data_IF_435873459287
#
_entry.id   IF_435873459287
#
_cell.length_a   1.000
_cell.length_b   1.000
_cell.length_c   1.000
_cell.angle_alpha   90.00
_cell.angle_beta   90.00
_cell.angle_gamma   90.00
#
_symmetry.space_group_name_H-M   'P 1'
#
loop_
_entity.id
_entity.type
_entity.pdbx_description
1 polymer ?
#
# COMPACT_ATOMS: atom_id res chain seq x y z
N UNK A 1 -2.81 25.60 -18.32
CA UNK A 1 -2.56 24.51 -18.15
C UNK A 1 -0.70 24.59 -17.36
N UNK A 2 -0.14 25.75 -17.65
CA UNK A 2 1.15 25.79 -17.03
C UNK A 2 0.85 26.56 -15.40
N UNK A 3 0.16 27.06 -15.62
CA UNK A 3 0.26 27.76 -14.04
C UNK A 3 -1.05 26.23 -13.12
N UNK A 4 -1.22 25.64 -13.69
CA UNK A 4 -1.48 24.21 -12.57
C UNK A 4 -0.34 23.13 -12.52
N UNK A 5 0.55 23.10 -13.78
CA UNK A 5 1.74 22.14 -13.99
C UNK A 5 2.37 22.82 -12.73
N UNK A 6 2.65 24.41 -12.34
CA UNK A 6 3.51 24.83 -11.18
C UNK A 6 2.74 24.47 -10.26
N UNK A 7 1.68 24.58 -9.99
CA UNK A 7 0.92 24.38 -8.69
C UNK A 7 1.03 23.19 -7.97
N UNK A 8 0.61 21.98 -8.81
CA UNK A 8 1.07 20.69 -8.84
C UNK A 8 2.28 20.05 -8.01
N UNK A 9 3.03 21.36 -9.13
CA UNK A 9 4.70 20.80 -8.84
C UNK A 9 5.13 20.87 -7.15
N UNK A 10 4.86 22.89 -6.69
CA UNK A 10 4.76 22.76 -5.47
C UNK A 10 3.93 22.11 -4.38
N UNK A 11 2.78 21.70 -4.95
CA UNK A 11 2.12 20.56 -3.84
C UNK A 11 2.85 19.35 -3.54
N UNK A 12 3.35 18.74 -5.30
CA UNK A 12 4.42 17.47 -4.41
C UNK A 12 5.44 17.86 -4.03
N UNK A 13 6.15 19.06 -3.82
CA UNK A 13 7.31 19.55 -2.98
C UNK A 13 7.02 19.03 -2.02
N UNK A 14 6.16 20.08 -1.46
CA UNK A 14 5.59 20.30 -0.02
C UNK A 14 5.20 18.85 0.37
N UNK A 15 4.49 18.39 -0.14
CA UNK A 15 3.95 16.98 0.46
C UNK A 15 4.99 16.44 0.60
N UNK A 16 6.10 15.93 -0.26
CA UNK A 16 7.31 15.24 -0.05
C UNK A 16 7.86 15.87 0.90
N UNK A 17 7.99 16.53 0.98
CA UNK A 17 9.05 17.63 2.25
C UNK A 17 8.53 17.10 3.89
N UNK A 18 7.00 17.30 3.44
CA UNK A 18 6.25 16.95 4.69
C UNK A 18 6.19 15.36 5.26
N UNK A 19 6.31 14.85 4.92
CA UNK A 19 6.37 12.93 4.46
C UNK A 19 7.92 12.77 5.00
N UNK A 20 8.99 13.55 4.28
CA UNK A 20 10.39 13.75 5.18
C UNK A 20 10.49 14.04 6.09
N UNK A 21 9.87 15.02 6.54
CA UNK A 21 10.22 15.38 8.31
C UNK A 21 8.84 13.82 8.82
N UNK A 22 8.37 13.83 8.28
CA UNK A 22 7.33 13.05 9.44
C UNK A 22 7.83 11.86 9.55
N UNK A 23 8.64 11.13 8.76
CA UNK A 23 9.32 9.38 8.73
C UNK A 23 10.73 9.93 9.77
N UNK A 24 10.94 10.97 9.59
CA UNK A 24 12.68 11.22 10.60
C UNK A 24 12.19 11.13 11.75
N UNK A 25 11.12 12.25 12.02
CA UNK A 25 10.64 13.26 13.27
C UNK A 25 9.74 12.66 14.67
N UNK A 26 8.73 12.30 13.22
CA UNK A 26 7.64 11.25 14.43
C UNK A 26 7.92 9.98 14.60
N UNK A 27 7.38 9.38 15.74
CA UNK A 27 7.83 8.40 16.05
C UNK A 27 6.65 8.13 17.00
N UNK A 28 5.99 6.57 17.16
CA UNK A 28 5.15 5.71 17.52
C UNK A 28 5.30 5.27 18.98
N UNK A 29 4.93 5.38 19.98
CA UNK A 29 4.68 4.86 21.57
C UNK A 29 4.75 3.16 20.85
N UNK A 30 4.13 2.66 19.92
CA UNK A 30 3.53 1.28 19.72
C UNK A 30 4.75 0.39 18.81
N UNK A 31 5.75 1.04 17.73
CA UNK A 31 6.96 0.35 17.32
C UNK A 31 7.84 1.16 17.75
N UNK A 32 7.94 1.00 19.04
CA UNK A 32 9.69 1.60 19.38
C UNK A 32 9.64 2.49 19.17
N UNK A 33 10.15 3.38 20.00
CA UNK A 33 11.24 4.93 20.19
C UNK A 33 12.18 5.11 19.13
N UNK A 34 12.23 5.12 17.46
CA UNK A 34 13.35 4.95 16.98
C UNK A 34 13.93 6.65 17.15
N UNK A 35 14.89 7.15 17.38
CA UNK A 35 15.70 8.58 17.74
C UNK A 35 15.53 8.72 16.48
N UNK A 36 15.51 9.85 16.56
CA UNK A 36 15.54 10.86 14.85
C UNK A 36 16.71 11.00 14.19
N UNK A 37 17.53 11.20 15.26
CA UNK A 37 19.43 11.55 15.49
C UNK A 37 19.70 10.15 14.95
N UNK A 38 19.36 8.95 15.56
CA UNK A 38 20.16 7.67 14.82
C UNK A 38 19.33 7.59 13.44
N UNK A 39 18.33 7.84 12.92
CA UNK A 39 17.86 7.92 11.40
C UNK A 39 18.74 8.38 10.76
N UNK A 40 19.27 9.93 11.28
CA UNK A 40 19.97 10.63 10.53
C UNK A 40 21.39 10.42 10.17
N UNK A 41 21.65 10.18 11.25
CA UNK A 41 22.86 9.36 11.51
C UNK A 41 23.37 8.15 10.62
N UNK A 42 22.29 7.28 10.13
CA UNK A 42 22.05 6.18 9.66
C UNK A 42 22.17 6.23 7.86
N UNK A 43 21.42 7.51 8.20
CA UNK A 43 21.48 7.61 6.60
C UNK A 43 22.85 8.56 6.28
N UNK A 44 23.91 8.73 6.92
CA UNK A 44 25.03 9.26 6.06
C UNK A 44 25.91 7.92 5.64
N UNK A 45 25.68 7.02 6.67
CA UNK A 45 27.02 5.96 5.47
C UNK A 45 26.16 4.92 4.87
N UNK A 46 24.61 4.72 4.82
CA UNK A 46 23.61 4.45 3.73
C UNK A 46 23.93 5.14 2.29
N UNK A 47 23.84 6.32 2.14
CA UNK A 47 24.47 7.11 1.45
C UNK A 47 25.16 7.31 0.55
N UNK A 48 26.60 6.82 1.46
CA UNK A 48 27.75 6.29 0.58
C UNK A 48 27.67 4.53 0.18
N UNK A 49 27.61 4.21 0.82
CA UNK A 49 27.36 2.85 1.05
C UNK A 49 26.65 2.74 -0.86
N UNK A 50 25.55 2.88 -0.85
CA UNK A 50 24.35 3.24 -1.87
C UNK A 50 24.94 3.97 -3.30
N UNK A 51 25.95 4.92 -2.76
CA UNK A 51 26.47 5.58 -3.77
C UNK A 51 28.18 4.59 -4.34
N UNK A 52 28.32 4.28 -3.50
CA UNK A 52 29.46 2.98 -3.96
C UNK A 52 28.66 1.87 -5.24
N UNK A 53 27.86 0.91 -4.60
CA UNK A 53 27.18 -0.04 -5.26
C UNK A 53 26.24 0.91 -6.46
N UNK A 54 25.92 1.74 -6.38
CA UNK A 54 25.29 2.64 -8.21
C UNK A 54 26.83 2.94 -9.25
N UNK A 55 27.86 3.14 -8.01
CA UNK A 55 29.25 3.28 -9.23
C UNK A 55 29.59 2.19 -9.76
N UNK A 56 29.44 0.82 -9.18
CA UNK A 56 29.92 -0.56 -9.34
C UNK A 56 28.84 -1.26 -10.88
N UNK A 57 27.52 -0.77 -10.18
CA UNK A 57 26.20 -0.90 -11.07
C UNK A 57 26.38 -0.84 -13.02
N UNK A 58 27.22 0.92 -12.38
CA UNK A 58 27.14 1.44 -13.77
C UNK A 58 28.19 0.90 -14.92
N UNK A 59 28.68 0.66 -13.97
CA UNK A 59 30.27 -0.26 -14.40
C UNK A 59 30.02 -2.08 -15.39
N UNK A 60 29.08 -1.99 -14.87
CA UNK A 60 28.37 -3.17 -15.48
C UNK A 60 27.24 -4.13 -16.37
N UNK A 61 28.03 -4.64 -17.25
CA UNK A 61 27.42 -4.87 -18.55
C UNK A 61 25.67 -5.62 -18.32
N UNK A 62 24.76 -4.98 -19.28
CA UNK A 62 23.45 -5.56 -19.14
C UNK A 62 23.04 -6.59 -18.88
N UNK A 63 23.57 -7.66 -19.66
CA UNK A 63 23.97 -8.88 -19.05
C UNK A 63 23.48 -9.35 -17.69
N UNK A 64 24.81 -8.42 -16.96
CA UNK A 64 25.21 -8.91 -15.36
C UNK A 64 24.25 -8.24 -14.41
N UNK A 65 23.56 -6.62 -14.98
CA UNK A 65 22.47 -6.13 -14.31
C UNK A 65 21.33 -6.91 -14.38
N UNK A 66 20.98 -7.87 -15.39
CA UNK A 66 19.84 -8.52 -15.87
C UNK A 66 20.02 -9.86 -14.81
N UNK A 67 21.25 -10.36 -14.77
CA UNK A 67 21.65 -11.54 -13.60
C UNK A 67 21.30 -11.35 -12.13
N UNK A 68 21.70 -9.44 -11.65
CA UNK A 68 21.40 -9.29 -10.54
C UNK A 68 19.85 -9.42 -10.48
N UNK A 69 19.27 -8.75 -11.27
CA UNK A 69 17.88 -8.25 -10.91
C UNK A 69 17.28 -10.07 -10.27
N UNK A 70 17.10 -10.98 -11.67
CA UNK A 70 16.98 -12.21 -11.46
C UNK A 70 17.16 -12.91 -9.96
N UNK A 71 18.70 -12.68 -9.91
CA UNK A 71 18.96 -13.11 -8.39
C UNK A 71 18.01 -12.56 -6.95
N UNK A 72 18.40 -11.44 -7.44
CA UNK A 72 17.02 -10.56 -6.24
C UNK A 72 15.97 -11.10 -6.09
N UNK A 73 15.31 -11.27 -7.62
CA UNK A 73 13.39 -11.98 -7.14
C UNK A 73 13.88 -13.03 -6.41
N UNK A 74 14.76 -13.95 -6.86
CA UNK A 74 15.04 -15.78 -6.22
C UNK A 74 15.59 -15.11 -5.19
N UNK A 75 16.55 -14.27 -4.75
CA UNK A 75 16.45 -14.33 -3.14
C UNK A 75 15.61 -14.28 -2.58
N UNK A 76 14.68 -12.92 -3.05
CA UNK A 76 13.59 -12.48 -1.96
C UNK A 76 12.22 -13.30 -1.95
N UNK A 77 12.68 -14.30 -2.67
CA UNK A 77 11.24 -15.26 -2.60
C UNK A 77 11.60 -16.67 -1.89
N UNK A 78 13.17 -17.08 -1.94
CA UNK A 78 13.39 -18.13 -0.87
C UNK A 78 13.35 -17.09 0.45
N UNK A 79 13.52 -15.88 0.89
CA UNK A 79 13.72 -15.01 1.93
C UNK A 79 11.85 -15.36 2.77
N UNK A 80 10.97 -14.89 1.32
CA UNK A 80 9.69 -15.55 1.57
C UNK A 80 8.97 -16.61 2.25
N UNK A 81 9.67 -17.86 1.37
CA UNK A 81 9.09 -19.17 1.83
C UNK A 81 9.94 -19.47 3.27
N UNK A 82 11.19 -19.13 3.24
CA UNK A 82 12.45 -19.38 5.11
C UNK A 82 10.91 -18.66 6.05
N UNK A 83 10.63 -17.41 5.64
CA UNK A 83 10.02 -16.68 6.77
C UNK A 83 8.18 -17.64 7.32
N UNK A 84 7.45 -18.33 6.01
CA UNK A 84 6.37 -19.23 6.35
C UNK A 84 7.32 -20.51 7.23
N UNK A 85 8.79 -21.27 6.55
CA UNK A 85 8.71 -22.32 7.35
C UNK A 85 9.26 -21.70 8.75
N UNK A 86 10.10 -20.83 9.08
CA UNK A 86 10.73 -20.59 10.04
C UNK A 86 10.16 -20.38 11.26
N UNK A 87 9.23 -19.28 10.87
CA UNK A 87 7.54 -18.17 11.55
C UNK A 87 6.60 -18.71 11.39
N UNK A 88 5.76 -18.51 12.62
CA UNK A 88 4.12 -18.96 12.37
C UNK A 88 3.70 -17.75 13.32
N UNK A 89 3.14 -16.71 12.83
CA UNK A 89 2.53 -15.87 13.78
C UNK A 89 0.69 -16.58 13.73
N UNK A 90 0.54 -16.04 15.38
CA UNK A 90 -1.09 -16.02 15.31
C UNK A 90 -1.61 -14.81 14.94
N UNK A 91 -2.67 -15.22 13.46
CA UNK A 91 -3.82 -14.27 13.04
C UNK A 91 -4.69 -14.16 13.81
N UNK A 92 -4.97 -12.61 14.18
CA UNK A 92 -5.90 -11.60 14.93
C UNK A 92 -7.19 -10.80 14.56
N UNK A 93 -8.07 -10.43 15.03
CA UNK A 93 -8.48 -8.72 14.44
C UNK A 93 -9.33 -9.94 12.88
N UNK A 94 -9.42 -8.98 12.01
CA UNK A 94 -10.28 -8.87 10.93
C UNK A 94 -10.12 -10.84 10.33
N UNK A 95 -8.37 -10.59 9.70
CA UNK A 95 -7.86 -12.03 8.97
C UNK A 95 -8.59 -12.99 9.80
N UNK A 96 -8.51 -13.61 11.00
CA UNK A 96 -9.16 -13.88 11.94
C UNK A 96 -10.69 -14.73 11.91
N UNK A 97 -10.83 -13.59 11.76
CA UNK A 97 -12.58 -13.53 12.00
C UNK A 97 -12.93 -14.46 10.18
N UNK A 98 -12.37 -13.42 9.00
CA UNK A 98 -12.46 -14.49 8.14
C UNK A 98 -11.99 -15.41 7.89
N UNK A 99 -10.97 -15.74 8.42
CA UNK A 99 -10.68 -17.28 8.04
C UNK A 99 -11.96 -18.21 8.77
N UNK A 100 -12.14 -17.56 9.87
CA UNK A 100 -13.11 -18.50 10.56
C UNK A 100 -15.04 -18.88 10.20
N UNK A 101 -15.10 -17.81 9.41
CA UNK A 101 -16.36 -17.55 8.42
C UNK A 101 -15.61 -17.79 7.34
N UNK A 102 -15.04 -17.93 6.55
CA UNK A 102 -14.58 -18.93 5.29
C UNK A 102 -14.28 -20.26 5.99
N UNK A 103 -13.97 -21.15 6.79
CA UNK A 103 -14.53 -22.15 6.79
C UNK A 103 -15.51 -22.74 7.05
N UNK A 104 -16.75 -21.79 7.93
CA UNK A 104 -17.92 -22.23 7.28
C UNK A 104 -18.40 -22.46 6.11
N UNK A 105 -18.22 -21.12 5.28
CA UNK A 105 -18.60 -21.06 4.02
C UNK A 105 -18.29 -22.33 2.94
N UNK A 106 -16.59 -23.08 3.58
CA UNK A 106 -16.27 -24.01 3.05
C UNK A 106 -17.13 -25.15 2.81
N UNK A 107 -17.74 -25.38 3.96
CA UNK A 107 -18.68 -26.35 4.60
C UNK A 107 -20.55 -26.21 3.92
N UNK A 108 -21.09 -25.47 2.99
CA UNK A 108 -21.69 -24.37 2.81
C UNK A 108 -22.93 -24.18 3.77
N UNK A 109 -21.88 -23.18 4.87
CA UNK A 109 -22.52 -22.65 6.41
C UNK A 109 -22.49 -21.27 5.83
N UNK A 110 -23.49 -20.64 5.24
CA UNK A 110 -23.79 -19.03 5.08
C UNK A 110 -24.26 -18.38 6.52
N UNK A 111 -24.32 -18.67 7.69
CA UNK A 111 -24.21 -18.28 8.49
C UNK A 111 -23.49 -16.83 9.16
N UNK A 112 -23.68 -15.85 7.93
CA UNK A 112 -22.73 -14.47 8.40
C UNK A 112 -22.43 -14.31 9.89
N UNK A 113 -20.82 -14.00 9.94
CA UNK A 113 -20.39 -13.53 11.92
C UNK A 113 -21.07 -12.46 12.01
N UNK A 114 -21.66 -11.59 13.40
CA UNK A 114 -21.98 -10.13 13.17
C UNK A 114 -20.83 -9.07 12.75
N UNK A 115 -19.35 -9.50 13.10
CA UNK A 115 -18.49 -8.78 12.62
C UNK A 115 -18.33 -8.43 10.98
N UNK A 116 -18.73 -9.74 10.32
CA UNK A 116 -18.59 -9.33 8.89
C UNK A 116 -19.86 -8.40 8.25
N UNK A 117 -21.02 -9.04 8.93
CA UNK A 117 -21.89 -7.89 8.65
C UNK A 117 -22.09 -6.29 8.76
N UNK A 118 -21.50 -6.12 9.96
CA UNK A 118 -21.00 -5.10 9.82
C UNK A 118 -20.13 -4.37 8.92
N UNK A 119 -18.84 -5.20 8.38
CA UNK A 119 -17.80 -4.66 8.16
C UNK A 119 -18.00 -5.51 6.65
N UNK A 120 -18.97 -4.72 5.59
CA UNK A 120 -19.24 -5.31 4.20
C UNK A 120 -18.01 -5.65 3.34
N UNK A 121 -17.53 -4.73 3.72
CA UNK A 121 -15.84 -5.07 2.90
C UNK A 121 -14.92 -6.22 2.97
N UNK A 122 -15.05 -6.75 3.88
CA UNK A 122 -14.94 -8.40 4.40
C UNK A 122 -15.29 -9.38 3.42
N UNK A 123 -16.06 -9.11 3.07
CA UNK A 123 -17.10 -10.36 2.26
C UNK A 123 -16.23 -10.65 1.26
N UNK A 124 -15.27 -10.43 0.13
CA UNK A 124 -14.64 -10.53 -1.06
C UNK A 124 -13.67 -11.59 -0.47
N UNK A 125 -13.10 -11.17 0.40
CA UNK A 125 -11.85 -11.55 1.43
C UNK A 125 -12.35 -12.98 2.05
N UNK A 126 -13.46 -13.15 2.45
CA UNK A 126 -13.60 -13.79 3.35
C UNK A 126 -14.14 -14.90 1.96
N UNK A 127 -14.74 -14.61 1.31
CA UNK A 127 -15.01 -15.97 0.02
C UNK A 127 -13.56 -16.33 -0.78
N UNK A 128 -12.58 -15.48 -1.19
CA UNK A 128 -11.69 -16.06 -1.38
C UNK A 128 -10.85 -17.08 -0.57
N UNK A 129 -10.70 -16.64 0.85
CA UNK A 129 -10.43 -17.74 1.74
C UNK A 129 -11.10 -18.83 1.39
N UNK A 130 -12.45 -18.88 1.52
CA UNK A 130 -13.01 -20.03 0.91
C UNK A 130 -12.62 -21.31 0.01
N UNK A 131 -12.78 -20.33 -0.86
CA UNK A 131 -12.24 -20.94 -2.64
C UNK A 131 -10.51 -21.61 -1.93
N UNK A 132 -9.67 -20.74 -1.18
CA UNK A 132 -8.29 -21.80 -1.28
C UNK A 132 -8.27 -22.84 -0.04
N UNK A 133 -9.96 -22.85 1.15
CA UNK A 133 -9.98 -24.14 1.73
C UNK A 133 -10.44 -25.11 0.74
N UNK A 134 -11.45 -24.80 -0.08
CA UNK A 134 -11.70 -25.71 -0.74
C UNK A 134 -10.90 -26.49 -1.95
N UNK A 135 -9.69 -25.71 -2.62
CA UNK A 135 -8.66 -26.07 -3.47
C UNK A 135 -7.68 -26.57 -2.35
N UNK A 136 -7.65 -26.27 -1.21
CA UNK A 136 -6.56 -26.54 -0.14
C UNK A 136 -7.26 -28.70 -0.02
N UNK A 137 -8.42 -28.68 0.28
CA UNK A 137 -8.95 -29.46 0.51
C UNK A 137 -9.21 -30.87 -0.63
N UNK A 138 -8.99 -30.32 -1.89
CA UNK A 138 -9.04 -31.09 -3.02
C UNK A 138 -7.84 -31.11 -3.29
N UNK A 139 -6.39 -30.44 -3.51
CA UNK A 139 -5.02 -30.38 -3.27
C UNK A 139 -4.59 -31.55 -2.04
N UNK A 140 -5.17 -31.62 -1.14
CA UNK A 140 -4.71 -32.57 0.44
C UNK A 140 -3.94 -32.03 1.04
N UNK A 141 -3.63 -30.69 0.77
CA UNK A 141 -2.88 -29.81 1.40
C UNK A 141 -2.89 -29.14 3.05
N UNK A 142 -4.19 -28.91 2.77
CA UNK A 142 -4.90 -27.71 3.36
C UNK A 142 -4.85 -26.32 3.15
N UNK A 143 -5.26 -25.33 3.86
CA UNK A 143 -5.61 -23.96 3.62
C UNK A 143 -4.22 -23.37 4.05
N UNK A 144 -3.38 -23.66 4.83
CA UNK A 144 -1.96 -23.08 4.89
C UNK A 144 -1.15 -22.83 3.86
N UNK A 145 -0.56 -23.35 2.86
CA UNK A 145 0.13 -24.00 1.88
C UNK A 145 -0.47 -23.03 0.85
N UNK A 146 -2.00 -23.31 0.53
CA UNK A 146 -2.28 -22.32 -0.90
C UNK A 146 -2.64 -20.82 -0.18
N UNK A 147 -2.85 -20.56 0.59
CA UNK A 147 -3.10 -19.11 1.24
C UNK A 147 -1.00 -18.28 1.64
N UNK A 148 -0.48 -18.74 1.60
CA UNK A 148 1.02 -18.34 1.45
C UNK A 148 1.81 -18.41 0.42
N UNK A 149 1.29 -19.67 -0.77
CA UNK A 149 1.70 -19.40 -1.75
C UNK A 149 0.80 -18.32 -2.62
N UNK A 150 -0.54 -17.92 -2.25
CA UNK A 150 -0.93 -16.91 -3.06
C UNK A 150 -0.49 -15.62 -2.36
N UNK A 151 -0.05 -15.12 -1.49
CA UNK A 151 0.17 -14.06 -0.66
C UNK A 151 1.75 -14.13 -1.21
N UNK A 152 3.08 -14.63 -1.25
CA UNK A 152 4.13 -14.54 -1.97
C UNK A 152 4.32 -14.11 -3.35
N UNK A 153 2.89 -14.67 -4.16
CA UNK A 153 2.70 -14.32 -5.78
C UNK A 153 2.18 -12.71 -5.52
N UNK A 154 1.67 -12.54 -4.96
CA UNK A 154 1.28 -11.04 -4.89
C UNK A 154 2.50 -10.00 -4.98
N UNK A 155 3.22 -10.39 -3.63
CA UNK A 155 4.16 -9.41 -3.55
C UNK A 155 5.10 -9.59 -4.34
N UNK A 156 6.02 -11.12 -4.94
CA UNK A 156 6.60 -10.83 -5.92
C UNK A 156 6.09 -10.61 -7.21
N UNK A 157 5.46 -11.29 -7.23
CA UNK A 157 4.57 -10.25 -8.84
C UNK A 157 4.73 -8.54 -9.05
N UNK A 158 4.39 -8.41 -7.60
CA UNK A 158 4.20 -6.34 -7.96
C UNK A 158 6.04 -6.27 -7.38
N UNK A 159 6.80 -7.45 -7.33
CA UNK A 159 8.03 -6.84 -7.10
C UNK A 159 8.90 -6.64 -8.57
N UNK A 160 8.49 -7.61 -8.94
CA UNK A 160 8.50 -8.54 -10.40
C UNK A 160 8.79 -7.13 -11.86
N UNK A 161 6.99 -6.70 -11.18
CA UNK A 161 6.65 -5.50 -12.40
C UNK A 161 7.10 -4.24 -12.23
N UNK A 162 7.75 -3.91 -10.79
CA UNK A 162 8.25 -2.87 -10.40
C UNK A 162 9.37 -3.00 -11.23
N UNK A 163 10.87 -3.73 -10.69
CA UNK A 163 11.70 -4.18 -11.27
C UNK A 163 11.64 -3.88 -12.87
N UNK A 164 10.69 -4.30 -13.68
CA UNK A 164 10.41 -4.20 -15.46
C UNK A 164 10.26 -3.22 -15.33
N UNK A 165 9.59 -1.97 -14.56
CA UNK A 165 8.88 -0.82 -15.22
C UNK A 165 10.39 0.01 -14.68
N UNK A 166 11.19 -0.60 -13.49
CA UNK A 166 12.64 0.35 -13.49
C UNK A 166 13.46 -0.35 -14.45
N UNK A 167 13.72 -1.64 -15.12
CA UNK A 167 14.53 -1.85 -16.00
C UNK A 167 14.44 -0.98 -17.18
N UNK A 168 12.86 -1.08 -17.68
CA UNK A 168 12.43 -0.04 -18.92
C UNK A 168 13.14 1.23 -18.97
N UNK A 169 13.18 1.79 -17.95
CA UNK A 169 13.63 3.42 -17.68
C UNK A 169 15.61 2.95 -17.35
N UNK A 170 15.63 2.67 -16.76
CA UNK A 170 17.62 2.81 -16.61
C UNK A 170 17.34 0.80 -16.12
N UNK A 171 18.38 -0.09 -16.45
CA UNK A 171 19.09 -1.23 -15.60
C UNK A 171 18.72 -1.23 -14.68
N UNK A 172 20.10 0.06 -14.45
CA UNK A 172 21.06 -0.19 -13.47
C UNK A 172 20.29 -0.06 -12.19
N UNK A 173 19.04 1.22 -12.54
CA UNK A 173 17.94 1.26 -11.08
C UNK A 173 17.29 0.26 -10.72
N UNK A 174 17.18 -0.91 -11.62
CA UNK A 174 16.21 -2.18 -11.54
C UNK A 174 17.31 -2.74 -10.39
N UNK A 175 19.02 -3.15 -10.61
CA UNK A 175 19.84 -4.11 -10.23
C UNK A 175 19.74 -3.23 -8.57
N UNK A 176 20.00 -2.05 -8.46
CA UNK A 176 20.01 -1.57 -7.43
C UNK A 176 18.45 -2.00 -6.26
N UNK A 177 17.19 -1.92 -7.04
CA UNK A 177 16.28 -1.87 -6.49
C UNK A 177 15.95 -3.16 -6.23
N UNK A 178 16.81 -4.26 -6.63
CA UNK A 178 16.59 -6.01 -6.57
C UNK A 178 17.58 -6.10 -5.38
N UNK A 179 18.62 -5.50 -5.44
CA UNK A 179 19.10 -5.64 -4.06
C UNK A 179 18.70 -4.77 -2.79
N UNK A 180 18.15 -3.75 -3.19
CA UNK A 180 17.76 -3.39 -1.83
C UNK A 180 16.74 -4.21 -1.66
N UNK A 181 15.78 -4.56 -2.56
CA UNK A 181 14.51 -5.65 -1.83
C UNK A 181 15.01 -7.10 -1.00
N UNK A 182 16.06 -7.01 -0.89
CA UNK A 182 16.66 -8.21 -0.64
C UNK A 182 17.15 -7.83 0.96
N UNK A 183 17.42 -6.79 1.37
CA UNK A 183 17.65 -6.16 2.91
C UNK A 183 16.73 -5.56 3.34
N UNK A 184 15.54 -5.27 2.53
CA UNK A 184 14.06 -4.88 3.34
C UNK A 184 13.28 -5.82 3.78
N UNK A 185 13.00 -5.73 4.76
CA UNK A 185 12.14 -6.90 5.49
C UNK A 185 10.99 -6.40 5.20
N UNK A 186 10.09 -5.36 4.64
CA UNK A 186 8.99 -4.83 3.58
C UNK A 186 8.00 -5.89 2.68
N UNK A 187 9.51 -7.05 2.34
CA UNK A 187 9.47 -7.65 0.73
C UNK A 187 8.76 -8.88 1.31
N UNK A 188 9.51 -9.56 2.58
CA UNK A 188 9.48 -10.85 2.59
C UNK A 188 8.79 -11.42 4.42
N UNK A 189 8.76 -9.92 4.81
CA UNK A 189 8.47 -10.14 6.29
C UNK A 189 6.89 -10.76 6.72
N UNK A 190 6.47 -10.63 8.29
CA UNK A 190 5.10 -11.17 8.42
C UNK A 190 3.87 -10.98 7.58
N UNK A 191 3.86 -9.91 7.18
CA UNK A 191 2.71 -9.52 5.75
C UNK A 191 2.57 -10.69 5.33
N UNK A 192 3.35 -11.21 4.76
CA UNK A 192 2.87 -12.81 3.92
C UNK A 192 1.94 -13.98 4.73
N UNK A 193 2.23 -13.59 5.95
CA UNK A 193 1.20 -15.00 6.76
C UNK A 193 -0.02 -13.83 7.06
N UNK A 194 0.00 -12.85 6.85
CA UNK A 194 -1.39 -12.20 7.44
C UNK A 194 -2.44 -11.96 5.75
N UNK A 195 -1.70 -12.08 4.79
CA UNK A 195 -2.54 -12.20 3.68
C UNK A 195 -4.13 -11.20 3.63
N UNK A 196 -4.06 -9.70 4.14
CA UNK A 196 -4.53 -9.34 3.73
C UNK A 196 -5.44 -8.87 2.43
N UNK A 197 -5.79 -7.54 2.79
CA UNK A 197 -6.90 -6.81 1.32
C UNK A 197 -5.59 -6.00 0.66
N UNK A 198 -3.86 -5.83 1.24
CA UNK A 198 -2.81 -4.91 0.80
C UNK A 198 -2.77 -5.31 -0.75
N UNK A 199 -2.05 -6.80 -0.59
CA UNK A 199 -1.47 -7.85 -1.57
C UNK A 199 -2.21 -7.62 -2.77
N UNK A 200 -3.52 -7.57 -3.41
CA UNK A 200 -4.25 -7.30 -4.16
C UNK A 200 -4.10 -6.09 -4.81
N UNK A 201 -4.23 -4.95 -4.28
CA UNK A 201 -3.82 -3.51 -4.50
C UNK A 201 -2.52 -2.94 -5.07
N UNK A 202 -1.94 -3.70 -4.47
CA UNK A 202 -0.25 -3.70 -4.63
C UNK A 202 -0.13 -3.64 -5.93
N UNK A 203 0.08 -5.06 -6.59
CA UNK A 203 -0.33 -5.72 -7.71
C UNK A 203 -1.09 -4.88 -8.67
N UNK A 204 -2.32 -4.56 -8.42
CA UNK A 204 -2.87 -3.61 -9.33
C UNK A 204 -2.02 -2.17 -9.60
N UNK A 205 -1.86 -1.73 -8.89
CA UNK A 205 -1.24 -0.55 -8.74
C UNK A 205 0.10 -0.66 -9.42
N UNK A 206 0.62 -1.60 -9.16
CA UNK A 206 1.79 -2.12 -9.87
C UNK A 206 1.96 -2.14 -11.67
N UNK A 207 0.91 -3.29 -11.82
CA UNK A 207 0.25 -3.53 -13.31
C UNK A 207 0.17 -1.96 -14.03
N UNK A 208 -0.75 -1.30 -13.21
CA UNK A 208 -0.70 -0.05 -14.08
C UNK A 208 0.39 0.78 -13.73
N UNK A 209 1.14 1.17 -13.31
CA UNK A 209 2.38 1.69 -13.70
C UNK A 209 3.19 1.12 -14.46
N UNK A 210 3.51 0.01 -14.66
CA UNK A 210 3.91 -1.02 -15.46
C UNK A 210 3.35 -0.89 -16.55
N UNK A 211 2.47 -1.06 -17.23
CA UNK A 211 1.72 -0.38 -18.42
C UNK A 211 1.85 0.77 -19.16
N UNK A 212 1.97 1.39 -17.93
CA UNK A 212 1.53 2.73 -17.83
C UNK A 212 3.16 3.46 -18.56
N UNK A 213 4.00 2.64 -18.30
CA UNK A 213 5.41 3.07 -18.21
C UNK A 213 5.96 2.12 -19.77
N UNK A 214 5.51 0.83 -19.95
CA UNK A 214 5.88 0.42 -21.42
C UNK A 214 5.16 0.59 -22.46
N UNK A 215 4.04 1.62 -22.29
CA UNK A 215 3.46 2.11 -23.59
C UNK A 215 2.74 1.34 -24.75
N UNK A 216 3.52 0.11 -24.50
CA UNK A 216 3.01 -1.01 -25.96
C UNK A 216 1.68 -1.77 -25.39
N UNK A 217 0.22 -1.01 -25.42
CA UNK A 217 -1.02 -1.92 -25.04
C UNK A 217 -1.07 -2.74 -26.23
N UNK A 218 -1.70 -3.92 -25.86
CA UNK A 218 -2.32 -4.82 -26.47
C UNK A 218 -3.72 -4.85 -26.20
N UNK A 219 -4.69 -5.51 -26.67
CA UNK A 219 -5.76 -5.94 -25.88
C UNK A 219 -5.55 -7.03 -24.44
N UNK A 220 -4.85 -8.08 -24.85
CA UNK A 220 -4.69 -9.09 -23.86
C UNK A 220 -4.10 -8.13 -22.45
N UNK A 221 -3.31 -7.04 -22.61
CA UNK A 221 -2.82 -6.86 -21.54
C UNK A 221 -3.73 -5.45 -20.85
N UNK A 222 -4.74 -5.03 -21.57
CA UNK A 222 -5.33 -4.05 -20.95
C UNK A 222 -6.30 -4.93 -20.12
N UNK A 223 -7.42 -6.14 -20.92
CA UNK A 223 -7.98 -7.22 -20.55
C UNK A 223 -7.63 -7.84 -18.76
N UNK A 224 -6.42 -7.98 -18.92
CA UNK A 224 -5.31 -8.48 -17.51
C UNK A 224 -5.11 -7.11 -16.85
N UNK A 225 -5.23 -6.36 -16.98
CA UNK A 225 -5.19 -4.90 -16.15
C UNK A 225 -7.16 -4.80 -15.92
N UNK A 226 -7.77 -5.01 -16.57
CA UNK A 226 -9.19 -4.30 -16.13
C UNK A 226 -9.62 -5.71 -14.98
N UNK A 227 -9.21 -7.64 -15.19
CA UNK A 227 -9.25 -8.12 -14.03
C UNK A 227 -8.58 -7.79 -12.70
N UNK A 228 -7.07 -7.80 -13.23
CA UNK A 228 -6.21 -7.33 -12.26
C UNK A 228 -6.97 -6.01 -10.77
N UNK A 229 -7.13 -4.91 -11.91
CA UNK A 229 -7.36 -3.82 -11.54
C UNK A 229 -9.17 -4.50 -10.58
N UNK A 230 -9.69 -5.29 -11.14
CA UNK A 230 -11.00 -5.04 -10.62
C UNK A 230 -11.25 -6.21 -9.09
N UNK A 231 -10.16 -7.04 -9.20
CA UNK A 231 -9.64 -7.54 -8.13
C UNK A 231 -9.31 -6.71 -6.88
N UNK A 232 -7.97 -5.90 -7.27
CA UNK A 232 -7.28 -4.96 -6.44
C UNK A 232 -9.01 -3.85 -5.98
N UNK A 233 -9.37 -3.53 -6.57
CA UNK A 233 -10.44 -2.53 -6.43
C UNK A 233 -11.46 -3.62 -5.54
N UNK A 234 -11.97 -4.90 -5.85
CA UNK A 234 -13.02 -5.89 -4.78
C UNK A 234 -12.44 -6.04 -3.44
N UNK A 235 -10.83 -5.76 -3.51
CA UNK A 235 -10.19 -6.30 -2.24
C UNK A 235 -10.43 -5.17 -1.86
N UNK A 236 -9.97 -3.47 -2.19
CA UNK A 236 -9.63 -2.51 -1.51
C UNK A 236 -10.05 -1.42 -1.99
N UNK A 237 -11.22 -0.99 -2.06
CA UNK A 237 -11.91 0.41 -2.91
C UNK A 237 -11.17 1.44 -3.51
N UNK A 238 -10.27 2.12 -2.33
CA UNK A 238 -9.35 3.16 -2.03
C UNK A 238 -8.26 3.05 -3.18
N UNK A 239 -8.23 2.22 -4.21
CA UNK A 239 -7.61 2.32 -5.03
C UNK A 239 -8.43 3.11 -6.30
N UNK A 240 -9.40 3.49 -6.41
CA UNK A 240 -10.23 4.29 -7.19
C UNK A 240 -9.67 6.17 -7.29
N UNK A 241 -8.20 5.77 -6.25
CA UNK A 241 -7.92 7.04 -6.59
C UNK A 241 -6.65 7.11 -7.66
N UNK A 242 -6.48 5.88 -8.07
CA UNK A 242 -5.46 5.80 -9.60
C UNK A 242 -6.58 6.25 -10.70
N UNK A 243 -7.51 6.51 -10.71
CA UNK A 243 -8.44 6.92 -11.47
C UNK A 243 -8.56 8.31 -11.63
N UNK A 244 -8.44 8.76 -10.54
CA UNK A 244 -8.10 10.14 -10.08
C UNK A 244 -6.72 11.15 -10.85
N UNK A 245 -5.87 10.07 -10.34
CA UNK A 245 -4.85 10.37 -10.71
C UNK A 245 -4.48 10.23 -12.21
N UNK A 246 -4.63 9.64 -12.58
CA UNK A 246 -5.18 9.18 -14.54
C UNK A 246 -5.47 10.06 -15.27
N UNK A 247 -6.61 10.26 -14.45
CA UNK A 247 -7.55 11.77 -14.83
C UNK A 247 -6.97 13.09 -14.96
N UNK A 248 -6.19 13.44 -13.97
CA UNK A 248 -5.66 14.51 -14.05
C UNK A 248 -3.95 14.68 -14.23
N UNK A 249 -3.33 13.84 -14.91
CA UNK A 249 -2.52 13.25 -15.79
C UNK A 249 -3.08 13.76 -17.41
N UNK A 250 -4.94 13.19 -17.55
CA UNK A 250 -4.90 12.95 -19.04
C UNK A 250 -5.51 14.68 -19.17
N UNK A 251 -5.97 15.50 -18.07
CA UNK A 251 -5.83 16.65 -18.39
C UNK A 251 -4.93 17.43 -18.59
N UNK A 252 -3.53 17.23 -18.48
CA UNK A 252 -2.19 17.96 -18.49
C UNK A 252 -1.70 17.54 -19.84
N UNK A 253 -2.00 16.58 -20.32
CA UNK A 253 -1.81 15.46 -21.96
C UNK A 253 -2.87 16.66 -22.52
N UNK A 254 -4.00 16.56 -22.82
CA UNK A 254 -5.12 16.92 -23.71
C UNK A 254 -4.87 17.48 -25.17
N UNK A 255 -4.27 18.57 -24.79
CA UNK A 255 -3.79 19.93 -25.85
C UNK A 255 -1.90 19.64 -26.14
N UNK A 256 -1.15 19.12 -25.54
CA UNK A 256 -0.06 19.06 -25.50
C UNK A 256 0.65 17.79 -26.24
N UNK A 257 -0.24 16.67 -25.98
CA UNK A 257 0.80 15.16 -26.00
C UNK A 257 -0.37 14.25 -25.95
N UNK A 258 -0.72 14.19 -27.62
CA UNK A 258 -2.02 13.13 -28.00
C UNK A 258 -1.45 11.73 -27.54
N UNK A 259 -0.13 11.36 -27.74
CA UNK A 259 0.01 9.84 -27.62
C UNK A 259 -0.48 9.70 -25.97
N UNK A 260 0.13 10.29 -25.20
CA UNK A 260 -0.01 10.04 -23.78
C UNK A 260 -1.12 10.37 -23.38
N UNK A 261 -1.93 10.96 -24.33
CA UNK A 261 -3.52 11.47 -23.80
C UNK A 261 -4.27 10.16 -24.56
N UNK A 262 -4.09 9.76 -25.33
CA UNK A 262 -4.46 8.54 -25.99
C UNK A 262 -3.94 6.90 -24.85
N UNK A 263 -3.07 7.24 -24.17
CA UNK A 263 -2.23 6.31 -23.57
C UNK A 263 -3.57 5.81 -22.20
N UNK A 264 -3.06 7.36 -21.30
CA UNK A 264 -4.33 7.73 -20.00
C UNK A 264 -5.74 7.15 -20.65
N UNK A 265 -6.21 7.64 -21.21
CA UNK A 265 -7.67 7.21 -21.51
C UNK A 265 -7.95 5.72 -21.57
N UNK A 266 -6.96 5.01 -22.52
CA UNK A 266 -7.39 3.78 -22.55
C UNK A 266 -7.54 3.09 -20.77
N UNK A 267 -6.06 3.39 -20.45
CA UNK A 267 -5.89 2.98 -19.19
C UNK A 267 -7.03 3.36 -18.02
N UNK A 268 -7.83 4.52 -18.47
CA UNK A 268 -8.55 4.98 -17.53
C UNK A 268 -10.25 4.47 -17.72
N UNK A 269 -10.22 4.48 -19.69
CA UNK A 269 -11.34 3.24 -19.54
C UNK A 269 -11.26 2.13 -18.93
N UNK A 270 -10.31 1.38 -19.02
CA UNK A 270 -10.24 -0.15 -18.91
C UNK A 270 -9.94 -0.27 -17.53
N UNK A 271 -9.59 0.40 -16.77
CA UNK A 271 -10.05 0.63 -14.75
C UNK A 271 -10.82 0.88 -14.54
N UNK A 272 -11.68 1.84 -15.24
CA UNK A 272 -13.34 2.12 -15.10
C UNK A 272 -14.32 0.08 -15.03
N UNK A 273 -13.74 0.10 -16.23
CA UNK A 273 -14.50 -1.65 -16.53
C UNK A 273 -14.10 -2.47 -15.42
N UNK A 274 -13.13 -2.12 -15.16
CA UNK A 274 -12.56 -3.09 -13.51
C UNK A 274 -13.46 -2.83 -12.30
N UNK A 275 -13.54 -1.44 -11.99
CA UNK A 275 -14.61 -1.33 -10.80
C UNK A 275 -15.96 -1.67 -11.47
N UNK A 276 -16.62 -1.49 -12.59
CA UNK A 276 -17.91 -2.13 -12.68
C UNK A 276 -17.37 -3.27 -12.65
N UNK A 277 -16.67 -3.89 -13.12
CA UNK A 277 -16.91 -5.87 -12.75
C UNK A 277 -17.00 -6.40 -11.97
N UNK A 278 -15.81 -5.10 -10.73
CA UNK A 278 -15.43 -5.51 -8.97
C UNK A 278 -17.32 -5.72 -8.70
N UNK A 279 -17.50 -4.18 -9.00
CA UNK A 279 -19.09 -4.07 -8.33
C UNK A 279 -20.18 -4.95 -8.25
N UNK A 280 -19.82 -5.73 -9.64
CA UNK A 280 -21.09 -6.35 -10.67
C UNK A 280 -20.21 -8.17 -9.15
N UNK A 281 -19.46 -8.21 -9.65
CA UNK A 281 -18.58 -9.64 -9.15
C UNK A 281 -19.53 -9.44 -7.49
N UNK A 282 -18.94 -8.30 -6.94
CA UNK A 282 -19.45 -8.04 -5.48
C UNK A 282 -21.21 -8.39 -4.90
N UNK A 283 -21.89 -8.02 -6.26
CA UNK A 283 -23.06 -8.44 -6.14
C UNK A 283 -23.77 -9.87 -6.49
N UNK A 284 -22.90 -10.57 -7.28
CA UNK A 284 -22.68 -11.87 -7.38
C UNK A 284 -22.68 -13.01 -6.10
N UNK A 285 -21.47 -12.19 -5.77
CA UNK A 285 -21.44 -12.58 -4.37
C UNK A 285 -22.51 -13.01 -3.04
N UNK A 286 -22.63 -11.78 -3.14
CA UNK A 286 -23.66 -10.76 -2.04
C UNK A 286 -25.27 -11.96 -1.91
N UNK A 287 -25.64 -12.30 -3.45
CA UNK A 287 -26.44 -13.25 -3.86
C UNK A 287 -26.16 -14.87 -3.74
N UNK A 288 -24.98 -15.10 -4.03
CA UNK A 288 -24.73 -16.99 -4.09
C UNK A 288 -24.23 -16.76 -2.80
N UNK A 289 -23.42 -16.55 -1.96
CA UNK A 289 -23.49 -16.66 -0.52
C UNK A 289 -24.73 -15.96 0.28
N UNK A 290 -25.45 -15.63 0.01
CA UNK A 290 -26.72 -15.35 0.62
C UNK A 290 -26.20 -14.22 1.81
N UNK A 291 -25.61 -13.26 1.56
CA UNK A 291 -25.20 -12.37 2.14
C UNK A 291 -26.75 -11.37 2.57
N UNK A 292 -27.11 -10.91 3.13
CA UNK A 292 -28.13 -9.95 3.42
C UNK A 292 -27.63 -8.48 3.33
N UNK A 293 -27.93 -7.78 1.98
CA UNK A 293 -27.75 -6.42 1.30
C UNK A 293 -28.51 -5.29 2.28
N UNK A 294 -29.40 -5.78 2.92
CA UNK A 294 -30.32 -4.75 3.44
C UNK A 294 -30.02 -5.11 5.62
N UNK A 295 -29.08 -5.45 5.55
CA UNK A 295 -28.35 -6.09 7.04
C UNK A 295 -28.52 -4.65 7.66
N UNK A 296 -29.54 -4.36 8.82
CA UNK A 296 -29.33 -3.28 9.63
C UNK A 296 -28.09 -3.41 10.34
N UNK A 297 -27.37 -4.27 10.81
CA UNK A 297 -25.81 -3.86 11.47
C UNK A 297 -25.25 -3.14 10.46
N UNK A 298 -25.35 -3.35 9.44
CA UNK A 298 -23.88 -2.67 8.12
C UNK A 298 -23.74 -1.17 9.03
N UNK A 299 -22.23 -0.88 9.06
CA UNK A 299 -21.69 0.18 9.39
C UNK A 299 -22.06 1.20 7.47
N UNK A 300 -22.65 2.21 8.07
CA UNK A 300 -22.90 3.23 6.81
C UNK A 300 -20.91 3.86 6.46
N UNK A 301 -20.93 4.49 5.14
CA UNK A 301 -19.81 4.53 4.57
C UNK A 301 -18.69 5.71 5.59
N UNK A 302 -20.04 6.58 5.76
CA UNK A 302 -19.48 7.92 6.41
C UNK A 302 -19.58 7.44 8.18
N UNK A 303 -19.56 6.08 8.85
CA UNK A 303 -18.86 5.92 9.74
C UNK A 303 -17.45 6.06 10.07
N UNK A 304 -16.45 5.31 8.94
CA UNK A 304 -15.34 5.51 8.66
C UNK A 304 -14.76 7.28 8.90
N UNK A 305 -15.49 8.03 8.33
CA UNK A 305 -15.27 9.79 8.11
C UNK A 305 -15.77 10.31 9.91
N UNK A 306 -16.73 9.61 10.27
CA UNK A 306 -16.91 10.14 11.72
C UNK A 306 -15.83 9.78 12.20
N UNK A 307 -15.64 8.41 12.75
CA UNK A 307 -14.10 8.16 13.08
C UNK A 307 -13.05 8.79 13.08
N UNK A 308 -12.71 9.46 11.28
CA UNK A 308 -11.34 9.53 11.12
C UNK A 308 -11.51 10.63 11.74
N UNK A 309 -12.38 11.36 12.36
CA UNK A 309 -12.48 13.12 12.92
C UNK A 309 -12.78 12.90 14.48
N UNK A 310 -12.03 11.58 14.93
CA UNK A 310 -12.38 11.60 16.49
C UNK A 310 -10.71 12.60 17.15
N UNK A 311 -11.30 13.22 17.52
CA UNK A 311 -9.80 14.27 18.41
C UNK A 311 -8.58 13.20 19.39
N UNK A 312 -9.51 12.68 20.44
CA UNK A 312 -9.09 11.88 21.33
C UNK A 312 -7.66 10.56 20.88
N UNK A 313 -8.36 9.88 19.88
CA UNK A 313 -7.44 9.25 18.88
C UNK A 313 -6.92 9.55 17.82
N UNK A 314 -6.68 10.60 17.27
CA UNK A 314 -6.31 11.19 16.05
C UNK A 314 -6.84 10.77 15.15
N UNK A 315 -7.95 10.21 14.74
CA UNK A 315 -8.65 9.10 13.66
C UNK A 315 -8.24 8.23 13.13
N UNK A 316 -8.20 7.57 14.56
CA UNK A 316 -7.59 6.01 14.34
C UNK A 316 -8.89 5.50 14.93
N UNK A 317 -8.82 3.76 15.44
CA UNK A 317 -9.72 3.34 15.28
C UNK A 317 -9.85 3.36 16.72
N UNK A 318 -11.79 3.65 17.08
CA UNK A 318 -12.26 4.21 18.49
C UNK A 318 -12.89 2.92 18.38
N UNK A 319 -13.30 2.41 19.45
CA UNK A 319 -13.93 1.12 20.13
C UNK A 319 -15.46 2.19 20.38
N UNK A 320 -15.52 3.50 21.26
CA UNK A 320 -16.73 4.46 21.56
C UNK A 320 -17.14 4.84 20.52
N UNK A 321 -16.92 5.29 19.41
CA UNK A 321 -17.66 5.52 17.88
C UNK A 321 -18.24 4.04 16.66
N UNK A 322 -17.09 3.02 17.45
CA UNK A 322 -18.06 2.02 16.78
C UNK A 322 -19.34 1.75 17.28
N UNK A 323 -19.44 1.64 18.87
CA UNK A 323 -20.38 1.53 19.89
C UNK A 323 -21.68 2.43 19.40
N UNK A 324 -21.23 3.58 19.25
CA UNK A 324 -22.21 5.49 19.06
C UNK A 324 -23.01 4.26 17.67
N UNK A 325 -22.22 4.47 16.77
CA UNK A 325 -23.16 3.88 15.49
C UNK A 325 -24.12 2.53 15.51
N UNK A 326 -23.07 1.71 16.28
CA UNK A 326 -24.12 0.11 16.75
C UNK A 326 -25.48 0.47 17.36
N UNK A 327 -25.69 1.68 18.33
CA UNK A 327 -26.94 1.77 19.06
C UNK A 327 -27.68 2.54 18.03
N UNK A 328 -27.38 2.88 17.28
CA UNK A 328 -28.78 3.06 16.27
C UNK A 328 -29.30 2.47 15.14
N UNK A 329 -30.55 1.61 15.84
CA UNK A 329 -30.55 0.63 14.72
C UNK A 329 -31.13 0.72 13.14
N UNK A 330 -30.49 0.11 12.94
CA UNK A 330 -31.03 0.10 10.79
C UNK A 330 -29.58 1.34 10.55
N UNK A 331 -29.77 1.16 8.74
CA UNK A 331 -28.57 1.57 8.17
C UNK A 331 -28.60 2.99 8.16
N UNK A 332 -30.69 3.58 8.12
CA UNK A 332 -30.33 5.06 7.50
C UNK A 332 -30.09 5.92 9.53
N UNK A 333 -30.86 4.57 10.09
CA UNK A 333 -30.55 5.69 11.91
C UNK A 333 -29.13 5.70 11.67
N UNK A 334 -28.26 4.68 11.79
CA UNK A 334 -27.18 5.29 12.21
C UNK A 334 -26.49 6.13 10.81
N UNK A 335 -26.65 5.99 10.07
CA UNK A 335 -26.18 7.11 8.86
C UNK A 335 -26.60 8.33 9.18
N UNK A 336 -27.56 8.30 10.16
CA UNK A 336 -28.18 9.60 10.27
C UNK A 336 -27.26 10.76 11.31
N UNK A 337 -27.06 9.27 12.14
CA UNK A 337 -26.24 9.29 13.27
C UNK A 337 -25.14 9.95 13.14
N UNK A 338 -24.13 9.09 12.58
CA UNK A 338 -22.58 9.55 12.08
C UNK A 338 -22.61 10.55 11.32
N UNK A 339 -23.68 11.08 10.70
CA UNK A 339 -23.48 12.63 9.75
C UNK A 339 -23.92 13.49 10.71
N UNK A 340 -25.07 13.46 12.06
CA UNK A 340 -24.72 14.59 12.55
C UNK A 340 -23.95 14.44 13.48
N UNK A 341 -23.13 13.42 14.09
CA UNK A 341 -21.93 13.26 14.75
C UNK A 341 -20.90 13.87 13.51
N UNK A 342 -20.73 13.49 12.46
CA UNK A 342 -19.72 14.38 11.79
C UNK A 342 -19.42 15.90 11.84
N UNK A 343 -20.69 16.45 11.70
CA UNK A 343 -20.98 17.90 11.79
C UNK A 343 -20.96 18.76 13.27
N UNK A 344 -21.24 17.79 14.09
CA UNK A 344 -21.20 18.45 15.75
C UNK A 344 -19.47 18.27 15.92
N UNK A 345 -18.88 17.29 15.67
CA UNK A 345 -17.26 17.32 15.63
C UNK A 345 -16.92 18.31 14.86
N UNK A 346 -17.02 18.35 13.68
CA UNK A 346 -16.49 20.08 12.59
C UNK A 346 -16.67 20.96 13.55
N UNK A 347 -18.13 21.63 13.96
CA UNK A 347 -18.46 22.65 15.02
C UNK A 347 -17.66 22.33 15.63
N UNK A 348 -16.92 21.52 16.72
CA UNK A 348 -16.47 21.62 17.78
C UNK A 348 -14.98 21.77 17.42
N UNK A 349 -14.55 21.76 16.50
CA UNK A 349 -12.98 22.28 15.63
C UNK A 349 -12.68 23.94 15.44
N UNK A 350 -12.01 24.31 16.23
CA UNK A 350 -11.06 25.55 15.41
C UNK A 350 -10.26 25.24 14.33
N UNK A 351 -10.27 26.44 13.33
CA UNK A 351 -9.38 25.77 12.02
C UNK A 351 -8.34 25.62 12.35
N UNK A 352 -7.32 25.82 13.10
CA UNK A 352 -5.83 25.42 13.93
C UNK A 352 -5.50 24.16 14.16
N UNK A 353 -6.97 24.03 15.27
CA UNK A 353 -6.78 22.48 15.89
C UNK A 353 -7.20 21.27 14.85
N UNK A 354 -8.20 21.52 13.29
CA UNK A 354 -8.65 20.94 12.88
C UNK A 354 -6.89 20.46 11.78
N UNK A 355 -6.38 21.59 11.63
CA UNK A 355 -4.77 21.39 10.69
C UNK A 355 -3.98 20.52 11.42
N UNK A 356 -4.05 21.13 13.02
CA UNK A 356 -3.07 19.76 13.58
C UNK A 356 -3.35 18.65 13.47
N UNK A 357 -4.83 18.48 13.87
CA UNK A 357 -5.16 16.80 13.92
C UNK A 357 -5.12 16.28 12.12
N UNK A 358 -4.96 17.00 11.09
CA UNK A 358 -4.62 16.48 9.90
C UNK A 358 -3.30 16.15 9.63
N UNK A 359 -2.55 17.22 10.30
CA UNK A 359 -1.03 16.90 10.30
C UNK A 359 -0.43 15.99 11.32
N UNK A 360 -1.15 15.73 12.30
CA UNK A 360 -1.10 14.64 13.27
C UNK A 360 -1.41 13.14 12.26
N UNK A 361 -2.30 13.18 12.01
CA UNK A 361 -3.04 11.48 10.97
C UNK A 361 -2.14 11.67 10.02
N UNK A 362 -1.73 12.99 9.16
CA UNK A 362 -0.55 12.65 8.31
C UNK A 362 0.93 11.79 8.84
N UNK A 363 0.84 11.99 10.05
CA UNK A 363 2.62 12.11 10.82
C UNK A 363 1.74 10.01 11.10
N UNK A 364 1.16 9.78 11.46
CA UNK A 364 0.24 8.56 11.73
C UNK A 364 0.64 8.04 10.74
N UNK A 365 0.20 7.94 8.81
CA UNK A 365 0.25 6.94 8.24
C UNK A 365 1.80 7.21 7.53
N UNK A 366 2.95 7.88 8.08
CA UNK A 366 4.40 7.76 7.93
C UNK A 366 5.60 7.87 8.77
N UNK A 367 4.82 7.46 10.30
CA UNK A 367 5.78 7.41 11.25
C UNK A 367 6.88 5.85 11.17
N UNK A 368 6.29 5.14 10.74
CA UNK A 368 7.07 4.10 10.70
C UNK A 368 7.59 3.41 9.37
N UNK A 369 8.97 3.08 9.16
CA UNK A 369 9.24 2.58 8.04
C UNK A 369 9.20 1.22 7.57
N UNK A 370 8.49 0.50 8.71
CA UNK A 370 8.39 -0.80 8.21
C UNK A 370 6.84 -0.76 7.66
N UNK A 371 5.53 0.36 7.77
CA UNK A 371 4.38 -0.02 8.04
C UNK A 371 3.67 -0.69 8.41
N UNK A 372 3.70 -1.09 9.95
CA UNK A 372 3.55 -1.93 10.59
C UNK A 372 3.30 -3.44 9.88
N UNK A 373 4.30 -3.85 9.24
CA UNK A 373 4.41 -5.11 8.52
C UNK A 373 5.39 -6.20 9.39
N UNK A 374 5.93 -5.41 10.52
CA UNK A 374 6.49 -6.43 11.46
C UNK A 374 6.06 -5.92 12.57
N UNK A 375 5.88 -4.91 13.07
CA UNK A 375 5.61 -4.56 14.36
C UNK A 375 4.01 -5.02 14.88
N UNK A 376 3.15 -5.36 14.04
CA UNK A 376 1.69 -5.60 14.49
C UNK A 376 1.86 -7.11 14.96
N UNK A 377 2.92 -8.00 15.05
CA UNK A 377 3.45 -8.93 15.16
C UNK A 377 4.55 -9.72 15.60
N UNK A 378 4.82 -8.64 16.44
CA UNK A 378 6.24 -8.61 17.43
C UNK A 378 5.78 -9.36 18.92
N UNK A 379 4.53 -9.31 19.10
CA UNK A 379 4.71 -10.35 19.96
C UNK A 379 3.79 -11.86 20.05
N UNK A 380 3.19 -12.27 19.16
CA UNK A 380 2.18 -13.10 18.68
C UNK A 380 2.40 -14.12 17.64
N UNK A 381 3.70 -14.86 17.96
CA UNK A 381 3.76 -15.45 17.89
C UNK A 381 3.87 -17.43 18.36
N UNK A 382 3.03 -18.09 17.06
CA UNK A 382 2.81 -19.56 17.45
C UNK A 382 4.25 -20.73 17.67
N UNK A 383 5.07 -20.39 16.98
CA UNK A 383 6.30 -20.79 16.98
C UNK A 383 7.43 -20.02 16.03
N UNK A 384 8.64 -19.42 16.28
CA UNK A 384 9.76 -18.99 16.18
C UNK A 384 11.36 -19.36 16.80
N UNK A 385 12.58 -19.56 15.92
CA UNK A 385 13.74 -19.89 16.11
C UNK A 385 13.76 -18.92 17.61
N UNK A 386 14.04 -19.95 19.00
CA UNK A 386 14.98 -19.48 19.73
C UNK A 386 16.04 -18.21 20.02
N UNK A 387 16.73 -17.92 18.95
CA UNK A 387 17.83 -16.92 19.09
C UNK A 387 17.10 -15.63 18.15
N UNK A 388 16.04 -15.84 17.52
CA UNK A 388 15.17 -14.86 16.82
C UNK A 388 14.53 -14.19 18.41
N UNK A 389 13.58 -15.00 19.06
CA UNK A 389 13.05 -14.61 19.90
C UNK A 389 13.61 -13.83 20.93
N UNK A 390 15.16 -13.94 21.53
CA UNK A 390 15.38 -13.51 22.25
C UNK A 390 16.80 -12.16 21.59
N UNK A 391 16.46 -11.68 20.39
CA UNK A 391 16.89 -10.84 19.86
C UNK A 391 15.92 -10.20 19.06
N UNK A 392 14.62 -10.24 19.19
CA UNK A 392 13.42 -10.16 18.11
C UNK A 392 13.38 -8.34 18.77
N UNK A 393 13.65 -8.08 19.78
CA UNK A 393 13.31 -6.27 19.97
C UNK A 393 14.61 -5.76 18.94
N UNK A 394 15.63 -5.76 18.88
CA UNK A 394 16.71 -5.50 18.52
C UNK A 394 16.62 -5.98 16.85
N UNK A 395 16.06 -6.62 16.67
CA UNK A 395 15.67 -7.41 15.07
C UNK A 395 15.06 -5.66 14.30
N UNK A 396 13.78 -5.73 14.91
CA UNK A 396 12.97 -4.70 14.92
C UNK A 396 13.04 -3.29 15.24
N UNK A 397 13.79 -3.24 16.25
CA UNK A 397 14.49 -1.98 15.99
C UNK A 397 15.51 -1.54 14.63
N UNK A 398 16.45 -2.22 14.49
CA UNK A 398 17.11 -2.02 13.64
C UNK A 398 16.92 -2.41 12.32
N UNK A 399 15.60 -2.87 11.83
CA UNK A 399 14.69 -2.84 10.58
C UNK A 399 14.07 -1.87 10.61
N UNK A 400 13.50 -1.19 11.35
CA UNK A 400 12.95 -0.15 11.70
C UNK A 400 13.45 1.45 11.38
N UNK A 401 15.06 1.56 12.11
CA UNK A 401 16.07 2.38 11.77
C UNK A 401 16.36 2.63 10.47
N UNK A 402 16.70 1.47 9.94
CA UNK A 402 17.13 0.88 8.26
C UNK A 402 16.04 1.82 7.29
N UNK A 403 14.70 1.17 7.75
CA UNK A 403 13.85 1.33 6.72
C UNK A 403 13.54 2.80 6.67
N UNK A 404 13.34 3.08 7.87
CA UNK A 404 13.33 4.55 7.69
C UNK A 404 14.47 5.73 7.45
N UNK A 405 15.81 5.39 7.76
CA UNK A 405 16.92 5.84 7.21
C UNK A 405 16.94 5.77 5.87
N UNK A 406 16.56 4.41 4.97
CA UNK A 406 16.57 4.64 3.22
C UNK A 406 15.20 4.98 2.70
N UNK A 407 14.06 4.96 3.51
CA UNK A 407 12.69 5.57 2.82
C UNK A 407 13.35 7.08 3.08
N UNK A 408 13.85 7.53 4.46
CA UNK A 408 14.04 9.41 4.10
C UNK A 408 15.37 9.19 2.98
N UNK A 409 16.33 8.86 2.91
CA UNK A 409 16.68 8.79 1.08
C UNK A 409 16.01 9.44 0.35
N UNK A 410 15.18 7.91 -0.28
CA UNK A 410 14.19 8.22 -1.27
C UNK A 410 13.52 9.24 -1.45
N UNK A 411 12.93 9.85 -0.08
CA UNK A 411 12.36 11.42 0.09
C UNK A 411 13.24 12.33 -0.24
N UNK A 412 14.51 12.52 0.44
CA UNK A 412 15.36 13.37 0.14
C UNK A 412 15.45 14.02 -1.14
N UNK A 413 15.94 12.22 -2.40
CA UNK A 413 16.60 12.57 -3.77
C UNK A 413 15.18 12.66 -4.30
N UNK A 414 13.74 12.79 -4.13
CA UNK A 414 12.61 12.70 -4.55
C UNK A 414 12.48 14.55 -4.52
N UNK A 415 12.69 14.87 -3.56
CA UNK A 415 12.38 16.49 -2.96
C UNK A 415 13.63 17.12 -4.23
N UNK A 416 14.35 16.58 -3.83
CA UNK A 416 15.83 17.04 -4.73
C UNK A 416 15.92 16.77 -6.12
N UNK A 417 15.03 16.11 -7.22
CA UNK A 417 14.84 15.98 -8.30
C UNK A 417 13.17 17.11 -8.86
N UNK A 418 12.51 17.04 -8.19
CA UNK A 418 11.63 17.88 -8.00
C UNK A 418 11.61 19.56 -7.98
N UNK A 419 12.88 19.80 -7.33
CA UNK A 419 13.16 21.13 -6.84
C UNK A 419 13.87 21.15 -8.32
N UNK A 420 14.08 20.48 -9.18
CA UNK A 420 15.23 21.01 -10.26
C UNK A 420 14.06 21.22 -11.35
N UNK A 421 14.33 22.72 -11.93
CA UNK A 421 13.36 23.06 -12.70
C UNK A 421 13.22 22.87 -13.85
N UNK A 422 13.29 21.71 -14.09
CA UNK A 422 12.24 21.10 -15.27
C UNK A 422 11.58 20.33 -15.37
N UNK A 423 10.56 20.61 -16.47
CA UNK A 423 8.72 20.23 -16.53
C UNK A 423 9.30 18.95 -15.43
N UNK A 424 8.08 18.64 -14.91
CA UNK A 424 7.24 17.80 -14.44
C UNK A 424 7.57 16.37 -15.51
N UNK A 425 8.33 15.20 -15.35
CA UNK A 425 8.10 13.97 -16.29
C UNK A 425 6.71 13.72 -16.66
N UNK A 426 5.54 13.70 -17.39
CA UNK A 426 4.20 13.49 -17.71
C UNK A 426 4.32 11.93 -17.73
N UNK A 427 5.21 11.22 -17.30
CA UNK A 427 5.21 10.06 -16.73
C UNK A 427 4.88 8.72 -15.57
N UNK A 428 5.38 7.77 -15.51
CA UNK A 428 5.16 6.69 -14.61
C UNK A 428 5.53 7.33 -13.31
N UNK A 429 6.43 8.29 -13.51
CA UNK A 429 6.82 9.20 -11.95
C UNK A 429 5.87 9.92 -11.03
N UNK A 430 5.16 10.59 -12.09
CA UNK A 430 3.74 11.60 -11.93
C UNK A 430 2.76 10.84 -11.44
N UNK A 431 2.37 10.21 -12.41
CA UNK A 431 1.10 9.10 -11.92
C UNK A 431 1.56 8.20 -10.28
N UNK A 432 2.52 7.79 -10.50
CA UNK A 432 3.12 7.15 -9.04
C UNK A 432 2.95 8.02 -8.06
N UNK A 433 3.80 9.48 -8.23
CA UNK A 433 3.36 10.48 -6.82
C UNK A 433 1.65 10.92 -6.53
N UNK A 434 1.39 11.11 -7.61
CA UNK A 434 -0.04 11.44 -7.46
C UNK A 434 -1.29 10.27 -7.02
N UNK A 435 -1.06 9.04 -7.34
CA UNK A 435 -1.50 7.86 -6.44
C UNK A 435 -0.82 7.89 -4.91
N UNK A 436 0.48 7.77 -4.61
CA UNK A 436 0.57 7.85 -3.45
C UNK A 436 0.24 8.84 -2.58
N UNK A 437 0.41 10.39 -2.82
CA UNK A 437 0.04 11.50 -2.00
C UNK A 437 -1.60 11.32 -2.14
N UNK A 438 -2.44 11.10 -3.18
CA UNK A 438 -4.01 10.67 -3.01
C UNK A 438 -4.76 9.64 -2.47
N UNK A 439 -4.00 8.90 -2.16
CA UNK A 439 -4.24 7.74 -1.05
C UNK A 439 -3.64 8.15 0.06
N UNK A 440 -2.63 9.22 0.51
CA UNK A 440 -2.12 9.92 2.18
C UNK A 440 -3.01 10.65 2.13
N UNK A 441 -3.39 11.58 1.09
CA UNK A 441 -4.80 12.70 1.14
C UNK A 441 -6.07 12.38 1.84
N UNK A 442 -6.42 10.95 1.19
CA UNK A 442 -7.47 10.44 1.97
C UNK A 442 -7.67 10.18 2.93
N UNK A 443 -6.81 9.03 3.61
CA UNK A 443 -6.69 8.60 4.78
C UNK A 443 -7.02 10.01 5.82
N UNK A 444 -5.82 11.39 5.46
CA UNK A 444 -5.51 12.44 5.90
C UNK A 444 -6.96 13.10 6.61
N UNK A 445 -7.68 13.04 5.39
CA UNK A 445 -8.46 14.41 5.30
C UNK A 445 -9.99 13.82 5.54
N UNK A 446 -10.16 12.73 4.98
CA UNK A 446 -11.53 11.75 4.93
C UNK A 446 -11.81 10.93 5.98
N UNK A 447 -10.97 10.08 5.83
CA UNK A 447 -11.18 8.77 6.33
C UNK A 447 -10.46 8.31 7.62
N UNK A 448 -10.70 6.83 8.33
CA UNK A 448 -9.83 7.05 9.46
C UNK A 448 -8.74 6.41 9.16
N UNK A 449 -7.59 6.34 10.15
CA UNK A 449 -6.28 6.66 9.78
C UNK A 449 -5.28 5.57 10.51
N UNK A 450 -4.26 4.40 10.08
CA UNK A 450 -3.70 3.34 10.74
C UNK A 450 -2.71 3.43 9.69
N UNK A 451 -1.43 3.32 9.56
CA UNK A 451 0.05 3.37 9.40
C UNK A 451 -0.14 2.40 8.17
N UNK A 452 -0.63 1.01 8.32
CA UNK A 452 -0.87 -0.07 7.43
C UNK A 452 -0.85 0.47 6.29
N UNK A 453 -2.76 1.24 6.30
CA UNK A 453 -3.33 2.29 5.02
C UNK A 453 -2.16 2.23 4.02
N UNK A 454 -0.97 2.77 4.31
CA UNK A 454 0.45 3.46 3.58
C UNK A 454 1.18 2.47 2.77
N UNK A 455 0.79 1.13 3.04
CA UNK A 455 1.67 0.17 2.91
C UNK A 455 1.28 -0.09 1.25
N UNK A 456 0.40 -0.49 0.89
CA UNK A 456 -0.36 0.14 -0.50
C UNK A 456 0.43 0.72 -1.37
N UNK A 457 0.95 1.88 -1.23
CA UNK A 457 1.56 2.56 -2.25
C UNK A 457 3.08 2.46 -1.93
N UNK A 458 3.96 1.57 -0.94
CA UNK A 458 5.19 1.20 -0.98
C UNK A 458 6.01 1.18 -2.05
N UNK A 459 5.26 -0.20 -2.70
CA UNK A 459 5.48 -0.21 -4.37
C UNK A 459 6.00 0.88 -5.31
N UNK A 460 5.01 1.38 -5.38
CA UNK A 460 5.25 3.15 -5.71
C UNK A 460 6.20 3.78 -5.52
N UNK A 461 6.24 4.29 -3.81
CA UNK A 461 7.49 5.13 -3.67
C UNK A 461 8.76 4.44 -3.42
N UNK A 462 8.67 2.43 -3.56
CA UNK A 462 9.84 2.33 -3.82
C UNK A 462 10.61 2.59 -5.17
N UNK A 463 9.63 2.16 -6.46
CA UNK A 463 10.09 2.31 -7.71
C UNK A 463 10.39 4.19 -7.83
N UNK A 464 9.72 5.20 -7.06
CA UNK A 464 9.83 6.61 -7.72
C UNK A 464 11.38 7.07 -6.88
N UNK A 465 11.78 6.13 -5.65
CA UNK A 465 12.72 6.69 -4.71
C UNK A 465 13.79 6.59 -5.43
N UNK A 466 14.20 5.06 -5.37
CA UNK A 466 15.45 4.18 -6.30
C UNK A 466 15.52 5.28 -7.82
N UNK A 467 14.38 5.37 -8.51
CA UNK A 467 14.69 5.71 -9.83
C UNK A 467 15.56 7.52 -9.72
N UNK A 468 14.62 8.38 -8.40
CA UNK A 468 15.22 9.47 -8.09
C UNK A 468 16.91 9.65 -7.59
N UNK A 469 17.36 8.55 -6.92
CA UNK A 469 17.82 8.59 -6.36
C UNK A 469 19.34 7.75 -7.28
N UNK A 470 19.24 6.74 -8.27
CA UNK A 470 20.13 6.63 -9.40
C UNK A 470 20.08 7.81 -10.19
N UNK A 471 18.91 8.75 -10.83
CA UNK A 471 19.62 9.95 -11.23
C UNK A 471 20.00 11.08 -10.90
N UNK A 472 19.94 11.04 -9.71
CA UNK A 472 20.67 11.80 -8.49
C UNK A 472 22.18 12.10 -8.51
N UNK A 473 22.56 10.31 -8.64
CA UNK A 473 23.95 10.08 -8.26
C UNK A 473 25.06 10.01 -9.85
N UNK A 474 23.93 9.52 -10.70
CA UNK A 474 24.28 9.90 -12.17
C UNK A 474 25.07 11.39 -12.47
N UNK A 475 23.98 12.25 -11.94
CA UNK A 475 24.30 14.20 -12.21
C UNK A 475 25.50 14.75 -11.29
N UNK A 476 25.77 14.02 -10.12
CA UNK A 476 26.86 14.41 -9.17
C UNK A 476 28.31 13.99 -9.61
N UNK A 477 28.21 13.15 -10.53
CA UNK A 477 29.50 13.01 -10.98
C UNK A 477 30.17 14.48 -12.16
N UNK A 478 29.70 14.86 -12.28
CA UNK A 478 30.37 16.25 -12.98
C UNK A 478 31.13 17.12 -12.44
#
# INVERSE_FOLDING_TARGET
>A
LIKLEKFTRYCLIGLTSLTLLMMIFIFSTESGNVNPFVVIITMIPLYFILRFINGLLRKSSKRQLRNIVIGSVLAVTILAILNVIFFRVQLFGDVQICIDMARKISQNNFEWSNWILQYKNLVPLTILYSWMMKIGQFLHTGFYPIFFAYNISLLIGSLVLTLLTLWHKKPQSAALAGLLAIVLPVFYSFIIQVGYTDGASILALSLLIFLFEYNHLNWWKLILLTFVFAYGYLMRPNIIIALVALFIIGLFTYKKQNNIFKLVSKLFIFCSLGIILATSTSKIFDATYHYNVNNPKQFPVVHWIYMGLNQEKIGQYNKADRSYTLNHEGFSSAQNADIAGIKNRLLNYRPLTLGLHFISKYGILWHEGTFQTLTDYQKNYIFAPKLFLKYSKLIFLVSQVFSKALISLFLFFLVLELLRKKPIPRNSILLSLLIIFGISLFYTIIWEVKTRYQFMTFFLLFFVGVYAMVEYFEKDNF
#
